data_IF_153074584865
#
_entry.id   IF_153074584865
#
_cell.length_a   1.000
_cell.length_b   1.000
_cell.length_c   1.000
_cell.angle_alpha   90.00
_cell.angle_beta   90.00
_cell.angle_gamma   90.00
#
_symmetry.space_group_name_H-M   'P 1'
#
loop_
_entity.id
_entity.type
_entity.pdbx_description
1 polymer ?
#
# COMPACT_ATOMS: atom_id res chain seq x y z
N UNK A 1 3.07 7.29 8.70
CA UNK A 1 2.63 7.61 9.74
C UNK A 1 3.56 7.67 10.33
N UNK A 2 4.49 7.00 10.69
CA UNK A 2 6.02 6.97 11.40
C UNK A 2 7.17 8.29 10.67
N UNK A 3 6.83 7.98 9.49
CA UNK A 3 7.72 9.11 8.54
C UNK A 3 6.91 10.70 8.69
N UNK A 4 5.81 10.87 9.00
CA UNK A 4 4.92 12.15 9.64
C UNK A 4 5.08 12.90 10.72
N UNK A 5 5.47 11.50 12.02
CA UNK A 5 6.30 12.51 12.92
C UNK A 5 7.65 12.27 13.54
N UNK A 6 8.37 11.84 12.41
CA UNK A 6 10.02 12.30 12.07
C UNK A 6 9.71 13.65 11.30
N UNK A 7 8.96 14.25 10.39
CA UNK A 7 9.07 15.28 9.65
C UNK A 7 8.18 16.05 10.49
N UNK A 8 7.20 15.93 11.48
CA UNK A 8 6.77 17.15 12.35
C UNK A 8 8.20 17.44 13.31
N UNK A 9 8.67 16.62 13.81
CA UNK A 9 9.92 16.64 14.93
C UNK A 9 10.86 17.30 13.74
N UNK A 10 11.36 17.40 12.66
CA UNK A 10 11.91 18.51 11.88
C UNK A 10 11.37 19.79 11.69
N UNK A 11 10.25 19.58 11.53
CA UNK A 11 9.35 21.35 11.59
C UNK A 11 9.74 21.57 13.29
N UNK A 12 9.62 20.98 14.56
CA UNK A 12 9.57 21.74 15.76
C UNK A 12 10.72 22.25 16.08
N UNK A 13 12.34 21.39 15.10
CA UNK A 13 13.44 21.80 15.29
C UNK A 13 14.06 22.97 14.66
N UNK A 14 13.31 23.01 13.44
CA UNK A 14 13.62 24.45 12.98
C UNK A 14 12.91 25.25 13.06
N UNK A 15 11.62 25.47 14.02
CA UNK A 15 11.18 26.24 14.58
C UNK A 15 11.58 26.71 15.41
N UNK A 16 12.65 26.16 16.20
CA UNK A 16 13.57 26.47 17.66
C UNK A 16 14.94 27.35 16.81
N UNK A 17 15.52 26.61 15.60
CA UNK A 17 16.50 26.93 14.86
C UNK A 17 15.76 28.34 14.45
N UNK A 18 14.83 28.87 14.35
CA UNK A 18 14.18 30.27 13.37
C UNK A 18 13.82 31.09 14.71
N UNK A 19 14.29 30.58 15.66
CA UNK A 19 13.61 31.29 17.06
C UNK A 19 12.61 32.07 17.40
N UNK A 20 11.28 31.16 16.85
CA UNK A 20 10.09 31.61 16.42
C UNK A 20 9.33 31.65 17.87
N UNK A 21 7.91 31.90 17.87
CA UNK A 21 7.61 32.41 19.57
C UNK A 21 7.32 30.62 19.73
N UNK A 22 7.61 31.03 21.43
CA UNK A 22 7.66 29.96 21.97
C UNK A 22 6.76 28.98 22.14
N UNK A 23 4.93 29.75 22.72
CA UNK A 23 3.66 29.17 22.06
C UNK A 23 3.89 28.23 20.65
N UNK A 24 4.20 29.20 19.45
CA UNK A 24 4.14 28.33 17.88
C UNK A 24 4.55 26.92 18.34
N UNK A 25 6.09 27.02 18.91
CA UNK A 25 6.75 25.92 19.46
C UNK A 25 6.34 24.59 19.52
N UNK A 26 5.30 25.12 20.92
CA UNK A 26 4.35 23.95 21.97
C UNK A 26 3.53 23.72 21.23
N UNK A 27 3.14 24.55 20.37
CA UNK A 27 1.66 24.00 19.54
C UNK A 27 2.05 22.86 18.81
N UNK A 28 3.77 23.64 18.21
CA UNK A 28 3.88 21.98 17.17
C UNK A 28 4.31 20.89 17.62
N UNK A 29 4.69 20.89 18.81
CA UNK A 29 5.63 19.71 20.04
C UNK A 29 4.18 19.04 20.30
N UNK A 30 3.90 19.59 20.27
CA UNK A 30 2.05 18.99 20.74
C UNK A 30 1.26 17.68 19.67
N UNK A 31 1.46 18.07 18.16
CA UNK A 31 0.92 18.22 17.06
C UNK A 31 2.20 16.26 17.13
N UNK A 32 3.28 16.66 17.44
CA UNK A 32 4.26 15.73 17.59
C UNK A 32 3.59 14.15 18.75
N UNK A 33 2.66 14.52 19.70
CA UNK A 33 2.34 13.72 20.58
C UNK A 33 1.21 12.90 20.00
N UNK A 34 0.16 14.26 19.26
CA UNK A 34 -1.14 13.83 18.80
C UNK A 34 -0.54 12.77 17.88
N UNK A 35 0.77 12.98 16.95
CA UNK A 35 0.86 11.95 15.55
C UNK A 35 1.06 10.59 16.27
N UNK A 36 2.29 10.69 17.36
CA UNK A 36 2.31 9.16 18.37
C UNK A 36 0.94 8.45 18.68
N UNK A 37 -0.36 9.21 19.08
CA UNK A 37 -1.56 8.96 19.57
C UNK A 37 -2.09 8.09 18.84
N UNK A 38 -2.03 9.01 17.95
CA UNK A 38 -2.49 7.95 16.14
C UNK A 38 -2.04 6.96 16.47
N UNK A 39 -0.44 6.54 16.30
CA UNK A 39 -0.09 5.30 15.91
C UNK A 39 -0.60 4.28 17.05
N UNK A 40 -0.27 4.81 18.26
CA UNK A 40 -1.36 3.75 19.31
C UNK A 40 -2.34 3.56 19.10
N UNK A 41 -3.23 4.16 18.65
CA UNK A 41 -4.79 4.29 18.51
C UNK A 41 -5.17 3.00 17.45
N UNK A 42 -4.34 3.17 16.16
CA UNK A 42 -3.87 1.96 15.08
C UNK A 42 -3.51 1.02 15.30
N UNK A 43 -2.91 0.92 16.32
CA UNK A 43 -2.12 -0.49 16.98
C UNK A 43 -3.15 -1.29 17.52
N UNK A 44 -3.68 -0.61 18.14
CA UNK A 44 -4.95 -0.91 19.68
C UNK A 44 -5.89 -1.29 18.72
N UNK A 45 -6.31 -0.41 17.61
CA UNK A 45 -7.63 -1.06 16.47
C UNK A 45 -7.08 -2.66 15.71
N UNK A 46 -5.74 -2.17 15.73
CA UNK A 46 -5.28 -3.76 14.68
C UNK A 46 -4.95 -5.10 15.89
N UNK A 47 -4.81 -4.34 17.03
CA UNK A 47 -4.62 -5.79 18.30
C UNK A 47 -6.26 -6.12 18.54
N UNK A 48 -5.98 -7.64 18.73
CA UNK A 48 -7.38 -7.97 18.94
C UNK A 48 -7.98 -8.08 20.57
N UNK A 49 -8.50 -6.62 20.90
CA UNK A 49 -9.10 -6.43 22.18
C UNK A 49 -10.36 -5.92 21.82
N UNK A 50 -11.36 -6.13 23.13
CA UNK A 50 -12.41 -5.85 23.06
C UNK A 50 -12.52 -3.75 23.12
N UNK A 51 -11.50 -3.29 23.13
CA UNK A 51 -11.44 -1.56 23.02
C UNK A 51 -11.13 -1.38 21.42
N UNK A 52 -11.38 -2.25 20.55
CA UNK A 52 -10.91 -0.99 19.28
C UNK A 52 -12.06 -0.64 18.59
N UNK A 53 -13.30 -0.95 19.12
CA UNK A 53 -14.24 0.66 18.93
C UNK A 53 -14.16 2.38 19.81
N UNK A 54 -13.45 1.83 21.34
CA UNK A 54 -12.43 3.17 21.50
C UNK A 54 -11.90 3.82 21.36
N UNK A 55 -10.55 2.85 20.81
CA UNK A 55 -9.70 3.25 19.53
C UNK A 55 -9.96 3.78 18.93
N UNK A 56 -10.81 3.05 17.78
CA UNK A 56 -11.03 4.01 16.59
C UNK A 56 -11.82 4.77 16.63
N UNK A 57 -12.75 5.65 18.16
CA UNK A 57 -13.15 7.17 18.19
C UNK A 57 -11.85 7.99 18.42
N UNK A 58 -11.11 7.45 19.73
CA UNK A 58 -9.76 8.15 19.86
C UNK A 58 -8.87 8.47 18.82
N UNK A 59 -8.50 7.38 17.30
CA UNK A 59 -7.89 7.75 16.57
C UNK A 59 -8.69 8.62 15.72
N UNK A 60 -9.98 8.60 15.43
CA UNK A 60 -10.64 9.46 14.93
C UNK A 60 -10.86 11.14 15.39
N UNK A 61 -10.78 11.26 16.72
CA UNK A 61 -10.56 12.40 17.57
C UNK A 61 -9.32 13.30 17.58
N UNK A 62 -7.97 11.98 17.57
CA UNK A 62 -6.93 12.78 17.33
C UNK A 62 -6.29 13.28 15.49
N UNK A 63 -7.11 12.43 14.73
CA UNK A 63 -6.94 12.70 13.65
C UNK A 63 -7.59 14.40 13.03
N UNK A 64 -8.78 14.28 13.46
CA UNK A 64 -9.16 15.22 13.64
C UNK A 64 -8.78 17.00 14.25
N UNK A 65 -8.43 16.65 15.26
CA UNK A 65 -7.64 17.49 16.62
C UNK A 65 -6.53 17.84 15.11
N UNK A 66 -5.45 16.99 14.88
CA UNK A 66 -3.86 17.22 14.16
C UNK A 66 -4.73 17.80 12.65
N UNK A 67 -5.34 17.52 12.07
CA UNK A 67 -5.46 18.48 10.83
C UNK A 67 -6.17 19.61 10.89
N UNK A 68 -6.56 19.91 12.44
CA UNK A 68 -7.49 21.13 12.86
C UNK A 68 -6.15 22.25 12.66
N UNK A 69 -5.15 21.89 13.77
CA UNK A 69 -4.19 22.91 14.26
C UNK A 69 -2.73 22.75 13.16
N UNK A 70 -3.13 21.60 11.88
CA UNK A 70 -1.75 21.63 10.71
C UNK A 70 -2.56 22.99 10.08
N UNK A 71 -3.78 22.70 9.73
CA UNK A 71 -4.64 23.86 8.72
C UNK A 71 -3.97 25.36 9.41
N UNK A 72 -4.39 25.50 10.89
CA UNK A 72 -4.43 26.66 11.73
C UNK A 72 -2.67 27.20 11.37
N UNK A 73 -1.52 25.96 11.52
CA UNK A 73 -0.02 26.47 11.17
C UNK A 73 0.04 27.38 10.20
N UNK A 74 -0.65 26.28 8.65
CA UNK A 74 -0.57 26.97 7.18
C UNK A 74 -1.01 28.14 6.74
N UNK A 75 -2.39 28.34 7.42
CA UNK A 75 -3.16 29.35 7.59
C UNK A 75 -3.50 30.76 8.37
N UNK A 76 -3.11 29.81 9.82
CA UNK A 76 -3.48 31.32 10.81
C UNK A 76 -4.76 30.86 11.33
N UNK A 77 -5.01 30.70 12.80
CA UNK A 77 -6.60 31.14 13.48
C UNK A 77 -6.42 31.47 14.48
N UNK A 78 -7.51 32.29 14.92
CA UNK A 78 -7.43 32.93 16.00
C UNK A 78 -8.27 32.53 17.33
N UNK A 79 -9.05 31.29 17.07
CA UNK A 79 -10.06 30.95 17.75
C UNK A 79 -8.74 29.38 18.71
N UNK A 80 -7.98 28.80 17.29
CA UNK A 80 -6.41 28.16 18.28
C UNK A 80 -5.63 28.96 18.72
N UNK A 81 -5.44 30.25 19.02
CA UNK A 81 -4.13 31.31 19.03
C UNK A 81 -3.20 30.56 18.68
N UNK A 82 -3.22 29.94 17.17
CA UNK A 82 -2.25 29.63 16.30
C UNK A 82 -1.67 30.74 14.93
N UNK A 83 -0.26 31.84 15.00
CA UNK A 83 -0.01 32.39 14.25
C UNK A 83 0.19 31.61 13.06
N UNK A 84 0.08 31.97 11.56
CA UNK A 84 0.40 31.17 10.61
C UNK A 84 1.76 31.36 10.32
N UNK A 85 2.12 30.39 9.70
CA UNK A 85 3.82 30.18 9.64
C UNK A 85 4.38 30.83 8.52
N UNK A 86 5.18 31.94 8.64
CA UNK A 86 4.95 32.64 7.28
C UNK A 86 6.81 32.27 6.36
N UNK A 87 7.19 31.39 7.27
CA UNK A 87 8.82 30.76 7.04
C UNK A 87 8.30 30.31 5.66
N UNK A 88 9.05 30.31 4.35
CA UNK A 88 8.70 29.41 3.10
C UNK A 88 9.67 27.61 3.19
N UNK A 89 10.51 27.81 4.14
CA UNK A 89 10.58 26.35 3.88
C UNK A 89 10.28 25.41 5.04
N UNK A 90 9.52 25.99 6.43
CA UNK A 90 8.45 25.24 6.81
C UNK A 90 7.21 25.45 6.57
N UNK A 91 6.53 26.00 5.80
CA UNK A 91 5.06 26.05 4.72
C UNK A 91 5.48 25.15 3.87
N UNK A 92 6.64 24.41 2.80
CA UNK A 92 6.43 23.76 2.48
C UNK A 92 6.53 22.14 3.00
N UNK A 93 7.48 22.46 3.97
CA UNK A 93 7.27 20.84 4.84
C UNK A 93 5.72 20.47 5.28
N UNK A 94 5.30 21.57 5.91
CA UNK A 94 3.64 21.77 6.87
C UNK A 94 2.74 20.89 5.20
N UNK A 95 2.67 21.31 4.14
CA UNK A 95 2.46 21.05 2.98
C UNK A 95 2.31 19.86 2.65
N UNK A 96 3.55 19.52 2.70
CA UNK A 96 3.86 17.61 2.17
C UNK A 96 2.91 17.39 3.74
N UNK A 97 3.29 17.51 4.99
CA UNK A 97 2.30 16.63 5.53
C UNK A 97 1.15 16.87 5.78
N UNK A 98 0.43 17.60 5.33
CA UNK A 98 -0.99 17.98 4.61
C UNK A 98 -1.22 17.12 3.71
N UNK A 99 -0.95 17.15 2.99
CA UNK A 99 -1.26 15.80 1.86
C UNK A 99 -1.06 14.70 1.94
N UNK A 100 0.05 14.39 2.42
CA UNK A 100 0.24 12.97 4.02
C UNK A 100 -0.88 12.46 4.95
N UNK A 101 -1.41 13.14 5.45
CA UNK A 101 -2.71 13.65 6.30
C UNK A 101 -3.95 13.50 5.44
N UNK A 102 -4.00 14.48 4.34
CA UNK A 102 -5.40 14.15 3.84
C UNK A 102 -5.58 13.11 2.63
N UNK A 103 -4.56 12.35 2.72
CA UNK A 103 -4.54 11.26 1.94
C UNK A 103 -4.74 10.18 2.51
N UNK A 104 -4.21 9.57 3.90
CA UNK A 104 -3.67 8.53 4.41
C UNK A 104 -4.66 8.72 5.67
N UNK A 105 -4.25 10.10 6.44
CA UNK A 105 -4.99 10.09 8.23
C UNK A 105 -6.36 10.14 7.93
N UNK A 106 -7.09 11.26 7.36
CA UNK A 106 -8.23 11.63 7.61
C UNK A 106 -9.01 10.61 6.86
N UNK A 107 -8.94 10.03 5.69
CA UNK A 107 -9.11 8.67 4.81
C UNK A 107 -9.68 7.42 6.03
N UNK A 108 -8.20 7.36 6.02
CA UNK A 108 -7.76 6.24 7.35
C UNK A 108 -9.11 6.39 8.85
N UNK A 109 -8.97 7.54 9.38
CA UNK A 109 -9.49 7.43 10.17
C UNK A 109 -11.26 7.44 10.08
N UNK A 110 -12.14 7.96 8.71
CA UNK A 110 -13.00 7.74 8.38
C UNK A 110 -13.68 6.33 8.21
N UNK A 111 -12.60 5.96 7.51
CA UNK A 111 -13.40 4.68 7.66
C UNK A 111 -12.54 3.55 8.76
N UNK A 112 -11.56 3.71 9.13
CA UNK A 112 -11.84 2.64 10.27
C UNK A 112 -13.04 2.92 11.31
N UNK A 113 -13.36 4.49 11.72
CA UNK A 113 -14.67 4.74 12.64
C UNK A 113 -15.99 4.12 12.17
N UNK A 114 -16.21 4.22 10.96
CA UNK A 114 -17.35 3.72 10.54
C UNK A 114 -17.46 2.35 10.35
N UNK A 115 -16.37 1.69 10.28
CA UNK A 115 -16.26 0.12 9.79
C UNK A 115 -15.79 -0.27 11.36
N UNK A 116 -15.90 -0.06 12.65
CA UNK A 116 -14.76 -0.16 13.94
C UNK A 116 -15.76 -1.57 14.63
N UNK A 117 -17.01 -1.48 14.12
CA UNK A 117 -17.70 -2.47 14.67
C UNK A 117 -17.80 -3.83 13.77
N UNK A 118 -17.50 -3.74 12.59
CA UNK A 118 -17.05 -4.64 11.48
C UNK A 118 -15.66 -5.36 12.41
N UNK A 119 -14.98 -4.58 12.24
CA UNK A 119 -13.54 -4.84 12.96
C UNK A 119 -13.52 -6.35 14.13
N UNK A 120 -14.50 -5.40 14.74
CA UNK A 120 -14.33 -5.72 16.24
C UNK A 120 -15.23 -7.11 16.16
N UNK A 121 -15.80 -7.40 15.28
CA UNK A 121 -17.13 -8.84 15.29
C UNK A 121 -16.20 -9.63 14.24
N UNK A 122 -15.22 -9.25 13.13
CA UNK A 122 -14.49 -10.24 12.80
C UNK A 122 -13.45 -10.75 13.77
N UNK A 123 -12.65 -9.85 14.65
CA UNK A 123 -11.61 -9.87 15.52
C UNK A 123 -12.10 -10.96 16.70
N UNK A 124 -13.48 -11.07 17.11
CA UNK A 124 -13.96 -11.60 17.96
C UNK A 124 -14.24 -13.25 17.04
N UNK A 125 -15.06 -13.30 16.15
CA UNK A 125 -14.87 -14.95 15.14
C UNK A 125 -13.76 -15.18 14.90
N UNK A 126 -12.38 -14.58 14.33
CA UNK A 126 -11.31 -14.28 14.67
C UNK A 126 -10.79 -15.49 15.70
N UNK A 127 -10.77 -14.88 16.84
CA UNK A 127 -10.66 -15.57 17.98
C UNK A 127 -11.72 -17.16 18.65
N UNK A 128 -12.48 -16.64 18.78
CA UNK A 128 -13.53 -18.07 18.07
C UNK A 128 -13.15 -19.16 17.71
N UNK A 129 -12.49 -18.99 16.18
CA UNK A 129 -12.29 -19.66 15.39
C UNK A 129 -11.04 -20.35 16.13
N UNK A 130 -9.93 -19.39 16.66
CA UNK A 130 -8.64 -20.09 16.76
C UNK A 130 -9.32 -20.94 18.11
N UNK A 131 -10.13 -20.52 19.10
CA UNK A 131 -10.11 -21.36 20.14
C UNK A 131 -11.22 -22.87 19.68
N UNK A 132 -11.66 -22.67 19.25
CA UNK A 132 -12.41 -23.91 18.77
C UNK A 132 -11.60 -24.56 17.80
N UNK A 133 -10.62 -24.19 17.10
CA UNK A 133 -9.54 -24.56 16.27
C UNK A 133 -8.44 -25.77 17.32
N UNK A 134 -8.71 -24.89 18.64
CA UNK A 134 -7.58 -25.46 19.52
C UNK A 134 -8.63 -26.26 20.27
N UNK A 135 -9.85 -26.59 20.44
CA UNK A 135 -10.30 -27.91 21.38
C UNK A 135 -10.72 -28.44 20.43
N UNK A 136 -10.52 -28.42 18.97
CA UNK A 136 -11.06 -29.46 18.14
C UNK A 136 -9.29 -30.52 17.85
N UNK A 137 -8.35 -29.45 17.98
CA UNK A 137 -7.04 -30.00 17.85
C UNK A 137 -6.93 -30.90 19.34
N UNK A 138 -7.66 -30.42 20.26
CA UNK A 138 -7.40 -31.09 21.62
C UNK A 138 -8.62 -32.31 21.52
N UNK A 139 -9.59 -32.98 20.71
CA UNK A 139 -10.69 -33.59 20.52
C UNK A 139 -9.79 -34.22 19.77
N UNK A 140 -9.34 -34.13 18.86
CA UNK A 140 -8.54 -34.89 17.95
C UNK A 140 -7.52 -35.80 18.37
N UNK A 141 -6.77 -34.84 19.18
CA UNK A 141 -4.98 -35.52 19.86
C UNK A 141 -6.51 -36.82 20.71
N UNK A 142 -7.48 -36.18 21.34
CA UNK A 142 -8.17 -37.41 22.57
C UNK A 142 -8.33 -38.69 21.71
N UNK A 143 -9.08 -38.63 20.47
CA UNK A 143 -9.23 -39.76 19.36
C UNK A 143 -7.92 -40.40 19.10
N UNK A 144 -7.10 -39.37 18.81
CA UNK A 144 -5.61 -40.12 17.83
C UNK A 144 -4.96 -41.14 19.26
N UNK A 145 -5.68 -41.35 20.10
CA UNK A 145 -4.77 -42.10 21.68
C UNK A 145 -5.28 -43.23 21.11
N UNK A 146 -5.50 -43.90 20.44
CA UNK A 146 -6.45 -45.08 19.63
C UNK A 146 -5.69 -45.45 18.83
N UNK A 147 -4.73 -46.34 18.93
CA UNK A 147 -3.18 -46.25 17.90
C UNK A 147 -4.03 -46.59 16.16
N UNK A 148 -4.97 -46.94 16.18
CA UNK A 148 -5.97 -47.43 14.72
C UNK A 148 -5.95 -46.20 13.96
N UNK A 149 -6.89 -45.07 14.34
CA UNK A 149 -7.07 -44.00 14.39
C UNK A 149 -6.08 -43.05 13.43
N UNK A 150 -4.67 -43.19 14.22
CA UNK A 150 -3.22 -42.35 14.17
C UNK A 150 -3.09 -42.41 12.37
N UNK A 151 -3.08 -43.94 11.99
CA UNK A 151 -2.43 -44.26 10.60
C UNK A 151 -3.83 -43.49 9.38
N UNK A 152 -4.65 -44.06 9.90
CA UNK A 152 -5.46 -43.24 9.22
C UNK A 152 -5.46 -41.98 8.95
N UNK A 153 -5.02 -40.74 9.93
CA UNK A 153 -5.23 -39.51 9.41
C UNK A 153 -3.87 -39.21 9.03
N UNK A 154 -3.02 -39.85 9.36
CA UNK A 154 -1.32 -39.90 8.69
C UNK A 154 -1.51 -40.23 7.33
N UNK A 155 -2.53 -41.48 6.71
CA UNK A 155 -2.75 -41.38 5.56
C UNK A 155 -3.13 -40.16 4.72
N UNK A 156 -4.05 -39.91 5.26
CA UNK A 156 -5.07 -38.61 4.41
C UNK A 156 -4.18 -37.59 4.45
N UNK A 157 -3.68 -37.04 5.44
CA UNK A 157 -2.33 -35.67 5.36
C UNK A 157 -1.52 -36.39 4.24
N UNK A 158 -0.98 -37.22 4.16
CA UNK A 158 0.28 -37.62 3.03
C UNK A 158 -0.74 -37.67 1.60
N UNK A 159 -1.71 -37.92 1.35
CA UNK A 159 -2.32 -37.78 0.48
C UNK A 159 -2.71 -36.10 -0.05
N UNK A 160 -2.96 -35.73 1.20
CA UNK A 160 -3.55 -33.86 1.16
C UNK A 160 -2.27 -33.25 0.31
N UNK A 161 -1.16 -33.81 0.99
CA UNK A 161 -0.04 -33.13 0.74
C UNK A 161 0.88 -33.53 -0.73
N UNK A 162 0.37 -35.04 -1.34
CA UNK A 162 0.63 -35.03 -2.22
C UNK A 162 -0.30 -34.37 -3.43
N UNK A 163 -1.54 -34.29 -3.09
CA UNK A 163 -2.65 -33.65 -3.89
C UNK A 163 -1.98 -32.10 -3.82
N UNK A 164 -1.67 -31.70 -2.63
CA UNK A 164 -1.78 -30.01 -2.43
C UNK A 164 -0.04 -29.92 -4.02
N UNK A 165 0.92 -30.88 -3.54
CA UNK A 165 2.25 -30.47 -4.29
C UNK A 165 1.59 -30.84 -6.05
N UNK A 166 1.07 -31.65 -6.28
CA UNK A 166 0.62 -32.01 -7.46
C UNK A 166 -0.35 -30.82 -8.07
N UNK A 167 -1.56 -30.03 -7.55
CA UNK A 167 -1.79 -28.50 -7.37
C UNK A 167 -1.13 -27.61 -8.24
N UNK A 168 -0.09 -27.45 -7.26
CA UNK A 168 1.08 -26.26 -7.02
C UNK A 168 1.97 -26.85 -8.20
N UNK A 169 2.71 -28.29 -8.84
CA UNK A 169 3.06 -28.12 -10.08
C UNK A 169 2.94 -27.62 -10.76
N UNK A 170 1.18 -28.17 -11.40
CA UNK A 170 0.08 -28.09 -12.45
C UNK A 170 0.11 -26.28 -12.50
N UNK A 171 0.00 -25.52 -11.63
CA UNK A 171 -0.02 -24.20 -11.44
C UNK A 171 1.59 -23.39 -12.13
N UNK A 172 2.59 -23.78 -11.70
CA UNK A 172 3.29 -23.76 -11.89
C UNK A 172 3.63 -24.14 -13.63
N UNK A 173 2.90 -24.91 -13.40
CA UNK A 173 3.38 -26.12 -15.21
C UNK A 173 2.25 -24.83 -15.87
N UNK A 174 1.25 -24.64 -15.73
CA UNK A 174 0.14 -23.77 -16.89
C UNK A 174 1.07 -22.35 -16.78
N UNK A 175 1.22 -21.62 -15.45
CA UNK A 175 2.22 -20.77 -15.72
C UNK A 175 3.22 -20.35 -16.77
N UNK A 176 4.23 -21.01 -16.59
CA UNK A 176 5.14 -21.77 -17.65
C UNK A 176 4.75 -21.63 -19.03
N UNK A 177 3.73 -22.18 -19.01
CA UNK A 177 3.14 -22.03 -20.81
C UNK A 177 3.00 -20.70 -21.01
N UNK A 178 2.24 -20.29 -20.29
CA UNK A 178 1.87 -18.98 -20.58
C UNK A 178 2.96 -17.95 -20.34
N UNK A 179 4.23 -17.87 -19.79
CA UNK A 179 4.83 -17.12 -19.97
C UNK A 179 5.46 -17.51 -21.36
N UNK A 180 5.51 -18.93 -21.46
CA UNK A 180 6.21 -18.95 -23.25
C UNK A 180 5.78 -18.34 -24.05
N UNK A 181 3.81 -19.12 -23.86
CA UNK A 181 3.37 -18.15 -25.53
C UNK A 181 3.53 -16.21 -25.26
N UNK A 182 3.82 -15.77 -24.39
CA UNK A 182 3.81 -14.63 -23.99
C UNK A 182 5.46 -14.24 -24.20
N UNK A 183 6.51 -14.71 -24.04
CA UNK A 183 7.29 -14.30 -24.77
C UNK A 183 7.76 -14.70 -26.27
N UNK A 184 7.24 -15.71 -26.40
CA UNK A 184 6.52 -16.38 -28.06
C UNK A 184 5.99 -14.87 -28.97
N UNK A 185 5.47 -14.46 -28.31
CA UNK A 185 4.47 -13.34 -28.70
C UNK A 185 5.04 -12.08 -28.64
N UNK A 186 5.92 -11.65 -27.88
CA UNK A 186 7.21 -10.23 -27.47
C UNK A 186 8.12 -10.75 -29.00
N UNK A 187 8.42 -11.52 -28.77
CA UNK A 187 9.51 -11.90 -29.64
C UNK A 187 9.37 -11.62 -31.29
N UNK A 188 7.93 -12.38 -31.01
CA UNK A 188 7.29 -11.99 -33.20
C UNK A 188 7.31 -10.81 -33.02
N UNK A 189 7.07 -10.08 -31.74
CA UNK A 189 6.31 -8.47 -32.27
C UNK A 189 7.55 -7.64 -32.29
N UNK A 190 8.39 -8.45 -31.73
CA UNK A 190 10.37 -7.45 -31.87
C UNK A 190 10.63 -7.88 -33.32
N UNK A 191 10.89 -8.75 -33.54
CA UNK A 191 11.28 -9.42 -34.90
C UNK A 191 10.49 -8.69 -36.18
N UNK A 192 9.00 -7.91 -35.82
CA UNK A 192 8.30 -8.03 -36.64
C UNK A 192 8.44 -5.90 -37.28
N UNK A 193 8.78 -5.49 -35.55
CA UNK A 193 9.14 -4.00 -35.65
C UNK A 193 10.46 -3.79 -35.88
N UNK A 194 11.49 -4.74 -35.91
CA UNK A 194 13.06 -5.17 -36.45
C UNK A 194 12.83 -5.31 -37.82
N UNK A 195 11.99 -6.31 -38.60
CA UNK A 195 12.10 -6.38 -40.47
C UNK A 195 11.11 -5.42 -40.62
N UNK A 196 10.44 -4.29 -40.48
CA UNK A 196 9.76 -3.56 -40.04
C UNK A 196 10.59 -1.66 -40.45
N UNK A 197 11.78 -2.00 -39.36
CA UNK A 197 12.53 -0.65 -39.46
C UNK A 197 13.81 -1.39 -40.24
N UNK A 198 14.39 -2.00 -40.36
CA UNK A 198 15.10 -2.94 -41.75
C UNK A 198 14.57 -2.40 -43.24
N UNK A 199 13.29 -2.81 -43.40
CA UNK A 199 12.46 -2.48 -44.41
C UNK A 199 12.73 -0.69 -44.71
N UNK A 200 12.47 -0.14 -43.86
CA UNK A 200 12.20 1.58 -43.52
C UNK A 200 13.53 1.94 -44.03
N UNK A 201 14.43 1.31 -43.72
CA UNK A 201 16.04 2.13 -44.15
C UNK A 201 16.30 1.17 -45.02
N UNK A 202 16.23 0.41 -45.87
CA UNK A 202 16.24 -0.23 -47.18
C UNK A 202 15.60 1.10 -48.58
N UNK A 203 14.14 1.46 -47.82
CA UNK A 203 13.64 2.06 -48.60
C UNK A 203 14.24 3.29 -48.43
N UNK A 204 14.82 4.02 -47.43
CA UNK A 204 15.99 5.21 -47.11
C UNK A 204 16.74 5.37 -48.10
N UNK A 205 17.35 4.31 -47.92
CA UNK A 205 18.43 3.58 -48.69
C UNK A 205 18.71 4.16 -50.24
N UNK A 206 17.46 3.47 -51.05
CA UNK A 206 17.57 3.77 -51.86
C UNK A 206 17.16 5.05 -52.68
N UNK A 207 16.33 5.94 -51.88
CA UNK A 207 15.66 7.47 -51.54
C UNK A 207 17.14 8.48 -51.91
N UNK A 208 18.44 7.62 -50.87
CA UNK A 208 19.68 8.13 -50.37
C UNK A 208 20.66 8.14 -52.36
N UNK A 209 20.33 7.11 -52.50
CA UNK A 209 20.93 6.99 -53.86
C UNK A 209 20.01 7.80 -55.52
N UNK A 210 19.38 8.27 -54.81
CA UNK A 210 18.83 9.08 -56.12
C UNK A 210 17.49 8.36 -56.93
N UNK A 211 16.78 6.84 -56.23
CA UNK A 211 16.02 6.59 -56.71
C UNK A 211 14.73 7.10 -56.49
N UNK A 212 14.13 8.12 -57.02
CA UNK A 212 12.58 8.51 -57.10
C UNK A 212 11.71 7.78 -57.08
N UNK A 213 11.99 6.58 -57.64
CA UNK A 213 11.10 5.56 -58.09
C UNK A 213 10.11 5.03 -56.85
N UNK A 214 10.45 4.58 -55.91
CA UNK A 214 10.73 3.98 -55.01
C UNK A 214 9.76 4.45 -54.09
N UNK A 215 8.38 4.19 -54.21
CA UNK A 215 7.64 4.00 -52.58
C UNK A 215 7.92 3.56 -51.49
N UNK A 216 7.51 4.16 -50.61
CA UNK A 216 7.14 4.33 -49.27
C UNK A 216 6.10 2.93 -49.07
N UNK A 217 6.07 2.07 -48.55
CA UNK A 217 5.04 1.07 -48.06
C UNK A 217 4.69 1.48 -46.59
N UNK A 218 3.41 1.79 -46.70
CA UNK A 218 2.59 2.14 -45.43
C UNK A 218 2.36 0.96 -44.90
N UNK A 219 2.50 0.87 -43.96
CA UNK A 219 2.39 -0.83 -43.30
C UNK A 219 1.62 -0.07 -42.19
N UNK A 220 0.41 -1.13 -41.41
CA UNK A 220 -0.56 -1.10 -39.59
C UNK A 220 0.73 -1.09 -38.81
N UNK A 221 1.91 -1.71 -38.95
CA UNK A 221 3.22 -1.45 -38.44
C UNK A 221 3.23 -0.14 -37.73
N UNK A 222 4.13 0.32 -36.30
CA UNK A 222 4.33 1.26 -35.71
C UNK A 222 5.42 2.23 -36.91
N UNK A 223 5.80 1.69 -37.94
CA UNK A 223 6.78 2.83 -38.85
C UNK A 223 5.83 3.33 -40.18
N UNK A 224 4.43 2.82 -40.31
CA UNK A 224 3.19 3.34 -40.79
C UNK A 224 3.34 4.75 -40.86
N UNK A 225 3.70 5.13 -39.14
CA UNK A 225 3.59 6.79 -38.77
C UNK A 225 4.72 7.63 -39.12
N UNK A 226 5.26 6.91 -39.81
CA UNK A 226 6.74 7.52 -40.15
C UNK A 226 6.98 7.94 -42.06
N UNK A 227 6.15 6.85 -42.50
CA UNK A 227 5.99 6.73 -44.07
C UNK A 227 5.44 7.74 -44.25
#
# INVERSE_FOLDING_TARGET
IPGMQAEYNSVVDQMVRSNMPAGQVIIAKNQVFIAERILRSIDAILSVSDTAKESANDFKTDADTFGKYLNAQLNGSAELGVARIEDPDLRDQLTEIQAEYDQVIKTGAAVLYNNSAKVAAVQKAAAQIFNQSGELLAALNKLSSTATATIYFAFLLIISFVGFLYCAYRLLSLRGQADKARMESLQEEYDRNQNAILRLLDEIADLADGDLRSYATVSEDFTGAIA
#
